data_IF_759054061502
#
_entry.id   IF_759054061502
#
_cell.length_a   1.000
_cell.length_b   1.000
_cell.length_c   1.000
_cell.angle_alpha   90.00
_cell.angle_beta   90.00
_cell.angle_gamma   90.00
#
_symmetry.space_group_name_H-M   'P 1'
#
loop_
_entity.id
_entity.type
_entity.pdbx_description
1 polymer ?
#
# COMPACT_ATOMS: atom_id res chain seq x y z
N UNK A 1 11.57 -18.21 -20.23
CA UNK A 1 10.53 -17.54 -20.01
C UNK A 1 9.62 -17.29 -20.95
N UNK A 2 8.19 -17.62 -20.59
CA UNK A 2 7.15 -17.40 -21.76
C UNK A 2 7.26 -16.01 -22.22
N UNK A 3 6.53 -15.75 -23.61
CA UNK A 3 7.11 -14.56 -24.41
C UNK A 3 5.05 -14.31 -24.98
N UNK A 4 4.87 -13.01 -25.10
CA UNK A 4 3.80 -12.72 -25.31
C UNK A 4 3.82 -11.11 -25.84
N UNK A 5 2.89 -10.97 -26.94
CA UNK A 5 3.02 -9.63 -27.54
C UNK A 5 1.61 -8.58 -26.86
N UNK A 6 2.37 -7.93 -26.79
CA UNK A 6 1.66 -6.82 -26.20
C UNK A 6 1.21 -5.23 -27.33
N UNK A 7 0.33 -4.65 -27.31
CA UNK A 7 0.09 -3.61 -28.33
C UNK A 7 -0.14 -2.30 -26.65
N UNK A 8 1.21 -1.42 -27.26
CA UNK A 8 1.18 -0.33 -26.51
C UNK A 8 0.48 1.00 -27.09
N UNK A 9 -0.05 1.56 -26.12
CA UNK A 9 0.13 3.15 -26.78
C UNK A 9 0.95 3.94 -27.24
N UNK A 10 0.80 5.09 -28.15
CA UNK A 10 2.24 6.10 -28.32
C UNK A 10 2.73 6.26 -27.35
N UNK A 11 2.28 6.69 -26.51
CA UNK A 11 3.11 7.10 -25.08
C UNK A 11 3.68 6.11 -24.20
N UNK A 12 3.03 5.09 -24.36
CA UNK A 12 3.68 3.80 -23.19
C UNK A 12 4.93 3.53 -24.63
N UNK A 13 4.84 3.36 -25.54
CA UNK A 13 5.79 3.31 -26.54
C UNK A 13 7.21 4.21 -26.28
N UNK A 14 6.94 5.55 -26.02
CA UNK A 14 7.87 6.58 -26.12
C UNK A 14 8.41 6.24 -24.91
N UNK A 15 7.43 6.37 -23.71
CA UNK A 15 8.16 6.09 -22.19
C UNK A 15 9.37 4.72 -22.62
N UNK A 16 8.75 3.52 -23.02
CA UNK A 16 9.37 2.31 -23.00
C UNK A 16 10.91 3.09 -23.91
N UNK A 17 10.72 3.29 -25.12
CA UNK A 17 12.20 3.62 -25.40
C UNK A 17 13.09 4.59 -25.04
N UNK A 18 12.53 5.75 -24.23
CA UNK A 18 13.19 6.88 -23.71
C UNK A 18 14.09 5.52 -22.32
N UNK A 19 13.60 4.86 -21.45
CA UNK A 19 14.33 4.42 -20.65
C UNK A 19 14.85 3.14 -21.00
N UNK A 20 14.59 2.50 -22.05
CA UNK A 20 16.10 1.97 -23.03
C UNK A 20 17.14 2.30 -23.29
N UNK A 21 16.90 3.71 -23.84
CA UNK A 21 17.58 5.16 -24.77
C UNK A 21 18.79 5.64 -23.34
N UNK A 22 17.79 5.42 -22.67
CA UNK A 22 18.80 5.81 -21.38
C UNK A 22 20.23 4.86 -20.56
N UNK A 23 20.25 3.85 -20.82
CA UNK A 23 20.64 2.44 -20.85
C UNK A 23 20.11 2.11 -18.77
N UNK A 24 19.08 2.85 -18.85
CA UNK A 24 18.56 2.15 -17.07
C UNK A 24 17.94 0.74 -17.75
N UNK A 25 17.17 0.24 -19.10
CA UNK A 25 17.06 -0.87 -19.24
C UNK A 25 17.57 -1.55 -20.26
N UNK A 26 18.35 -2.48 -20.52
CA UNK A 26 18.71 -3.27 -22.05
C UNK A 26 17.64 -3.40 -22.78
N UNK A 27 16.18 -3.78 -22.42
CA UNK A 27 15.00 -4.06 -23.43
C UNK A 27 13.85 -3.45 -22.80
N UNK A 28 12.92 -3.75 -23.96
CA UNK A 28 11.31 -3.23 -23.03
C UNK A 28 10.89 -4.43 -22.67
N UNK A 29 10.98 -5.47 -22.47
CA UNK A 29 10.44 -6.65 -22.02
C UNK A 29 11.29 -6.29 -20.20
N UNK A 30 12.42 -5.90 -20.21
CA UNK A 30 12.65 -6.01 -18.63
C UNK A 30 11.99 -4.66 -18.15
N UNK A 31 11.37 -3.21 -18.78
CA UNK A 31 11.01 -2.03 -18.35
C UNK A 31 9.52 -2.88 -18.49
N UNK A 32 9.01 -3.69 -19.13
CA UNK A 32 7.32 -4.12 -18.50
C UNK A 32 7.34 -4.94 -17.71
N UNK A 33 8.54 -5.93 -17.53
CA UNK A 33 8.45 -7.19 -16.22
C UNK A 33 8.32 -6.18 -14.87
N UNK A 34 9.60 -4.99 -14.66
CA UNK A 34 9.52 -4.13 -13.36
C UNK A 34 8.52 -3.22 -13.32
N UNK A 35 7.24 -2.81 -14.55
CA UNK A 35 6.26 -2.43 -14.26
C UNK A 35 5.07 -2.82 -13.75
N UNK A 36 5.64 -4.49 -14.26
CA UNK A 36 4.52 -5.48 -13.63
C UNK A 36 4.48 -5.94 -12.16
N UNK A 37 5.80 -5.66 -12.01
CA UNK A 37 6.19 -5.99 -10.20
C UNK A 37 5.57 -4.42 -9.48
N UNK A 38 6.07 -3.20 -10.12
CA UNK A 38 5.26 -2.17 -9.29
C UNK A 38 3.60 -2.64 -8.93
N UNK A 39 2.97 -2.92 -9.94
CA UNK A 39 1.79 -3.49 -10.38
C UNK A 39 1.70 -4.33 -9.16
N UNK A 40 2.19 -5.34 -9.11
CA UNK A 40 2.04 -6.74 -7.91
C UNK A 40 2.08 -6.14 -6.56
N UNK A 41 3.34 -5.21 -6.46
CA UNK A 41 3.32 -4.49 -5.25
C UNK A 41 2.54 -3.53 -4.29
N UNK A 42 1.56 -3.01 -5.19
CA UNK A 42 0.21 -2.10 -4.97
C UNK A 42 -0.43 -3.27 -4.83
N UNK A 43 -1.01 -4.04 -5.51
CA UNK A 43 -2.19 -4.90 -5.24
C UNK A 43 -1.93 -5.40 -3.97
N UNK A 44 -0.79 -6.16 -3.29
CA UNK A 44 0.14 -6.28 -2.01
C UNK A 44 -0.44 -5.46 -0.83
N UNK A 45 0.09 -4.36 -0.94
CA UNK A 45 -0.26 -3.24 -0.13
C UNK A 45 -1.23 -2.93 0.06
N UNK A 46 -2.06 -3.01 -1.55
CA UNK A 46 -4.01 -2.38 -0.93
C UNK A 46 -4.45 -3.16 -0.08
N UNK A 47 -4.26 -4.85 -0.06
CA UNK A 47 -4.72 -6.14 0.37
C UNK A 47 -4.19 -5.77 1.84
N UNK A 48 -3.29 -5.76 2.33
CA UNK A 48 -2.67 -5.66 3.63
C UNK A 48 -2.99 -4.44 4.37
N UNK A 49 -3.17 -3.43 3.57
CA UNK A 49 -4.17 -2.45 4.13
C UNK A 49 -5.66 -2.62 4.31
N UNK A 50 -6.32 -3.29 3.66
CA UNK A 50 -7.71 -3.72 3.52
C UNK A 50 -7.42 -4.77 5.14
N UNK A 51 -6.79 -5.50 5.12
CA UNK A 51 -6.72 -6.63 6.26
C UNK A 51 -6.08 -5.90 7.64
N UNK A 52 -5.36 -4.87 7.67
CA UNK A 52 -4.87 -3.85 8.95
C UNK A 52 -6.62 -3.31 9.22
N UNK A 53 -6.91 -2.74 8.28
CA UNK A 53 -8.92 -1.80 8.51
C UNK A 53 -9.41 -3.09 9.22
N UNK A 54 -9.44 -4.24 8.33
CA UNK A 54 -10.22 -5.40 9.14
C UNK A 54 -10.35 -5.90 10.66
N UNK A 55 -8.60 -6.29 11.10
CA UNK A 55 -8.14 -5.75 12.03
C UNK A 55 -8.39 -5.58 13.16
N UNK A 56 -8.27 -3.75 13.08
CA UNK A 56 -8.86 -2.78 13.69
C UNK A 56 -10.17 -2.81 13.74
N UNK A 57 -11.13 -3.46 13.25
CA UNK A 57 -12.49 -3.71 13.18
C UNK A 57 -12.60 -4.21 14.40
N UNK A 58 -12.19 -5.21 13.99
CA UNK A 58 -12.66 -6.73 15.11
C UNK A 58 -11.95 -6.74 16.37
N UNK A 59 -10.90 -5.81 16.47
CA UNK A 59 -10.54 -5.00 17.93
C UNK A 59 -11.49 -4.50 18.56
N UNK A 60 -11.62 -3.18 17.80
CA UNK A 60 -12.28 -2.13 18.28
C UNK A 60 -14.18 -3.09 18.82
N UNK A 61 -14.63 -3.64 17.79
CA UNK A 61 -16.18 -4.56 17.84
C UNK A 61 -15.95 -5.06 19.40
N UNK A 62 -14.39 -5.57 19.75
CA UNK A 62 -14.40 -6.75 20.85
C UNK A 62 -13.95 -5.57 21.89
N UNK A 63 -13.49 -4.59 21.91
CA UNK A 63 -13.36 -3.36 23.04
C UNK A 63 -14.92 -2.81 23.60
N UNK A 64 -15.94 -2.68 22.45
CA UNK A 64 -17.20 -2.43 22.80
C UNK A 64 -18.16 -3.33 23.38
N UNK A 65 -17.68 -4.98 23.06
CA UNK A 65 -18.28 -5.90 23.48
C UNK A 65 -18.25 -6.16 25.08
N UNK A 66 -16.63 -5.58 25.39
CA UNK A 66 -16.04 -6.21 26.63
C UNK A 66 -16.54 -4.74 27.55
N UNK A 67 -16.70 -3.98 26.40
CA UNK A 67 -17.02 -2.53 27.74
C UNK A 67 -15.87 -1.81 28.07
N UNK A 68 -14.91 -1.94 26.58
CA UNK A 68 -13.35 -0.95 27.05
C UNK A 68 -13.22 -0.26 26.20
N UNK A 69 -14.39 1.13 26.58
CA UNK A 69 -14.54 2.50 25.95
C UNK A 69 -14.31 3.47 26.61
N UNK A 70 -13.64 4.56 26.00
CA UNK A 70 -13.47 5.54 26.29
C UNK A 70 -14.53 6.43 26.16
N UNK A 71 -14.80 7.97 26.44
CA UNK A 71 -15.86 8.64 26.39
C UNK A 71 -15.30 9.97 26.14
N UNK A 72 -15.26 10.30 24.96
CA UNK A 72 -14.92 11.35 24.17
C UNK A 72 -15.29 12.76 24.98
N UNK A 73 -13.91 12.71 25.41
CA UNK A 73 -13.49 14.46 26.22
C UNK A 73 -13.10 15.36 25.28
N UNK A 74 -13.25 16.59 25.48
CA UNK A 74 -12.27 17.44 24.84
C UNK A 74 -10.82 17.45 25.42
N UNK A 75 -10.59 16.85 26.47
CA UNK A 75 -9.36 16.64 27.42
C UNK A 75 -8.34 15.59 26.80
N UNK A 76 -9.37 14.31 26.65
CA UNK A 76 -9.29 12.76 26.51
C UNK A 76 -7.66 12.91 25.66
N UNK A 77 -7.11 13.27 25.02
CA UNK A 77 -6.09 13.33 24.45
C UNK A 77 -4.90 13.61 25.68
N UNK A 78 -5.15 14.99 26.00
CA UNK A 78 -4.38 15.35 27.17
C UNK A 78 -4.29 14.24 28.50
N UNK A 79 -5.62 13.62 28.43
CA UNK A 79 -5.49 12.77 29.74
C UNK A 79 -4.96 11.37 28.90
N UNK A 80 -4.68 10.80 27.55
CA UNK A 80 -4.41 9.66 27.17
C UNK A 80 -2.41 9.83 27.39
N UNK A 81 -2.12 11.24 27.07
CA UNK A 81 -0.41 11.46 26.64
C UNK A 81 0.22 11.61 28.58
N UNK A 82 -0.58 12.10 29.67
CA UNK A 82 -0.36 11.64 30.92
C UNK A 82 -0.39 10.25 31.40
N UNK A 83 -0.73 9.18 30.96
CA UNK A 83 -0.67 7.80 31.44
C UNK A 83 0.55 7.34 31.20
N UNK A 84 0.89 7.62 29.46
CA UNK A 84 2.57 6.65 29.03
C UNK A 84 3.21 7.53 29.92
N UNK A 85 3.56 8.47 30.97
CA UNK A 85 4.71 9.33 31.42
C UNK A 85 4.89 8.64 32.72
N UNK A 86 4.14 7.30 33.07
CA UNK A 86 3.98 6.75 34.25
C UNK A 86 4.22 5.17 34.22
N UNK A 87 5.41 4.85 33.66
CA UNK A 87 5.74 3.49 33.35
C UNK A 87 7.37 3.43 33.35
#
# INVERSE_FOLDING_TARGET
MPTRNVVLTEQQATLVEKLVKSGRYQNASEVLRDGLRLLQHRELEETAKLEALRGALDEAQTAVTTGDLYDYTPTLFDDIDSQDTQA
#
